data_IF_714936136376
#
_entry.id   IF_714936136376
#
_cell.length_a   1.000
_cell.length_b   1.000
_cell.length_c   1.000
_cell.angle_alpha   90.00
_cell.angle_beta   90.00
_cell.angle_gamma   90.00
#
_symmetry.space_group_name_H-M   'P 1'
#
loop_
_entity.id
_entity.type
_entity.pdbx_description
1 polymer ?
#
# COMPACT_ATOMS: atom_id res chain seq x y z
N UNK A 1 -25.17 12.96 -1.65
CA UNK A 1 -23.74 12.28 -1.12
C UNK A 1 -23.56 11.52 -1.75
N UNK A 2 -22.42 11.49 -2.41
CA UNK A 2 -22.03 9.88 -2.80
C UNK A 2 -21.39 9.56 -1.25
N UNK A 3 -21.63 8.25 -0.62
CA UNK A 3 -20.53 7.89 0.83
C UNK A 3 -19.74 7.00 0.10
N UNK A 4 -18.31 8.07 0.14
CA UNK A 4 -17.31 7.52 0.05
C UNK A 4 -17.00 6.15 0.81
N UNK A 5 -16.89 4.91 0.01
CA UNK A 5 -16.85 3.56 0.54
C UNK A 5 -15.17 3.30 1.28
N UNK A 6 -14.94 2.99 2.02
CA UNK A 6 -13.80 2.25 2.45
C UNK A 6 -13.46 1.06 1.79
N UNK A 7 -13.15 -0.11 1.37
CA UNK A 7 -12.89 -0.91 1.24
C UNK A 7 -10.86 -1.18 1.60
N UNK A 8 -11.88 -2.48 2.37
CA UNK A 8 -9.95 -2.99 2.87
C UNK A 8 -10.04 -4.27 2.81
N UNK A 9 -8.99 -4.69 2.68
CA UNK A 9 -8.21 -6.04 2.05
C UNK A 9 -7.31 -6.49 2.85
N UNK A 10 -6.57 -8.01 3.22
CA UNK A 10 -6.19 -8.66 4.33
C UNK A 10 -5.94 -9.24 3.25
N UNK A 11 -4.25 -8.92 3.20
CA UNK A 11 -3.04 -10.04 2.70
C UNK A 11 -2.35 -10.57 3.50
N UNK A 12 -2.19 -12.07 3.45
CA UNK A 12 -1.01 -12.60 4.37
C UNK A 12 0.40 -12.68 3.85
N UNK A 13 1.22 -12.17 4.21
CA UNK A 13 2.48 -12.61 3.56
C UNK A 13 2.75 -14.18 3.72
N UNK A 14 3.63 -14.62 2.63
CA UNK A 14 3.62 -16.34 2.72
C UNK A 14 4.87 -16.43 4.02
N UNK A 15 4.59 -17.55 5.37
CA UNK A 15 5.38 -17.85 5.82
C UNK A 15 6.81 -18.37 5.24
N UNK A 16 7.54 -18.08 6.00
CA UNK A 16 9.02 -19.26 5.47
C UNK A 16 9.93 -19.33 6.97
N UNK A 17 9.64 -20.85 6.88
CA UNK A 17 10.04 -20.74 7.97
C UNK A 17 11.40 -20.78 8.79
N UNK A 18 12.41 -20.69 7.50
CA UNK A 18 14.02 -20.52 7.93
C UNK A 18 14.00 -19.49 7.98
N UNK A 19 13.41 -18.27 7.75
CA UNK A 19 13.43 -17.19 8.08
C UNK A 19 12.48 -16.51 9.18
N UNK A 20 11.43 -16.75 9.46
CA UNK A 20 10.61 -16.36 9.93
C UNK A 20 11.03 -17.57 11.49
N UNK A 21 11.43 -17.37 12.15
CA UNK A 21 12.02 -18.00 13.22
C UNK A 21 10.92 -18.89 14.11
N UNK A 22 9.45 -18.32 13.69
CA UNK A 22 8.39 -18.17 14.66
C UNK A 22 7.19 -19.37 13.81
N UNK A 23 6.24 -19.33 14.65
CA UNK A 23 5.39 -20.12 14.34
C UNK A 23 3.96 -19.12 13.47
N UNK A 24 3.87 -19.86 12.61
CA UNK A 24 2.76 -19.29 11.72
C UNK A 24 1.17 -18.81 12.37
N UNK A 25 1.37 -17.93 13.02
CA UNK A 25 -0.21 -17.43 14.16
C UNK A 25 -1.10 -16.48 13.29
N UNK A 26 -1.02 -17.00 11.82
CA UNK A 26 -2.13 -15.94 11.49
C UNK A 26 -3.29 -17.75 10.18
N UNK A 27 -4.23 -17.72 10.89
CA UNK A 27 -4.43 -18.41 9.80
C UNK A 27 -5.37 -18.12 8.97
N UNK A 28 -6.25 -18.12 7.89
CA UNK A 28 -7.00 -17.96 6.96
C UNK A 28 -8.14 -18.97 6.52
N UNK A 29 -9.50 -18.55 6.50
CA UNK A 29 -10.74 -19.07 5.63
C UNK A 29 -11.53 -18.45 5.42
N UNK A 30 -11.59 -18.64 4.50
CA UNK A 30 -12.87 -17.66 3.59
C UNK A 30 -12.17 -16.66 3.61
N UNK A 31 -13.44 -15.70 4.07
CA UNK A 31 -13.26 -13.95 4.99
C UNK A 31 -12.91 -14.10 5.51
N UNK A 32 -12.54 -14.86 6.51
CA UNK A 32 -12.52 -15.07 8.21
C UNK A 32 -10.98 -14.62 8.00
N UNK A 33 -9.83 -14.14 8.79
CA UNK A 33 -8.91 -14.15 9.52
C UNK A 33 -8.65 -14.44 10.85
N UNK A 34 -8.13 -15.73 11.16
CA UNK A 34 -7.60 -15.53 12.76
C UNK A 34 -6.10 -15.47 13.68
N UNK A 35 -5.91 -14.42 14.20
CA UNK A 35 -4.95 -14.02 14.51
C UNK A 35 -4.61 -15.29 16.14
N UNK A 36 -3.27 -16.04 16.45
CA UNK A 36 -3.60 -16.54 17.54
C UNK A 36 -2.89 -15.29 18.65
N UNK A 37 -3.74 -15.77 19.57
CA UNK A 37 -3.77 -14.54 20.82
C UNK A 37 -2.30 -15.22 21.72
N UNK A 38 -1.10 -15.25 22.06
CA UNK A 38 -0.08 -15.26 22.62
C UNK A 38 0.17 -15.07 23.59
N UNK A 39 -1.01 -13.89 24.30
CA UNK A 39 -0.97 -13.82 25.50
C UNK A 39 -2.36 -13.93 26.22
N UNK A 40 -3.21 -15.09 25.70
CA UNK A 40 -4.75 -14.47 26.70
C UNK A 40 -4.68 -14.50 28.03
N UNK A 41 -5.89 -13.26 28.23
CA UNK A 41 -6.24 -13.53 29.85
C UNK A 41 -6.88 -14.67 29.72
N UNK A 42 -7.00 -14.61 31.11
CA UNK A 42 -7.82 -16.04 32.08
C UNK A 42 -9.39 -15.85 31.55
N UNK A 43 -9.46 -14.62 31.08
CA UNK A 43 -10.74 -14.49 31.06
C UNK A 43 -11.27 -14.79 29.46
N UNK A 44 -10.09 -14.83 28.49
CA UNK A 44 -10.21 -15.22 27.38
C UNK A 44 -10.86 -16.75 26.81
N UNK A 45 -11.82 -16.79 26.03
CA UNK A 45 -12.53 -17.87 25.81
C UNK A 45 -12.26 -18.74 24.49
N UNK A 46 -11.19 -17.92 23.50
CA UNK A 46 -10.32 -18.43 22.62
C UNK A 46 -9.03 -17.94 22.35
N UNK A 47 -7.86 -19.14 22.16
CA UNK A 47 -7.30 -18.80 21.67
C UNK A 47 -6.85 -17.74 19.91
N UNK A 48 -7.97 -17.93 19.47
CA UNK A 48 -7.41 -17.02 18.73
C UNK A 48 -8.46 -16.04 17.97
N UNK A 49 -8.07 -14.57 18.29
CA UNK A 49 -9.04 -13.26 17.59
C UNK A 49 -9.72 -13.82 16.09
N UNK A 50 -10.98 -13.56 15.83
CA UNK A 50 -11.00 -13.55 14.33
C UNK A 50 -11.73 -12.27 13.56
N UNK A 51 -11.23 -11.95 12.36
CA UNK A 51 -12.11 -11.04 11.93
C UNK A 51 -12.68 -11.25 10.70
N UNK A 52 -13.55 -10.63 10.20
CA UNK A 52 -13.94 -10.75 9.10
C UNK A 52 -13.45 -9.80 8.15
N UNK A 53 -13.11 -10.11 6.84
CA UNK A 53 -12.52 -8.98 5.45
C UNK A 53 -12.20 -9.68 4.61
N UNK A 54 -12.47 -8.99 3.46
CA UNK A 54 -11.99 -9.92 2.01
C UNK A 54 -10.48 -10.16 2.33
N UNK A 55 -10.19 -11.24 2.12
CA UNK A 55 -9.23 -11.83 1.65
C UNK A 55 -8.40 -11.88 0.07
N UNK A 56 -7.38 -11.43 0.06
CA UNK A 56 -6.44 -11.82 -0.91
C UNK A 56 -5.32 -12.66 -0.97
N UNK A 57 -5.62 -13.92 -1.62
CA UNK A 57 -5.27 -15.07 -1.33
C UNK A 57 -3.38 -14.74 -1.45
N UNK A 58 -3.11 -15.41 -0.57
CA UNK A 58 -1.20 -15.40 -0.82
C UNK A 58 -0.42 -15.84 -2.01
N UNK A 59 -1.35 -16.01 -2.51
CA UNK A 59 -0.83 -17.00 -4.18
C UNK A 59 -0.88 -15.66 -5.42
N UNK A 60 -1.56 -14.34 -5.06
CA UNK A 60 -2.02 -13.89 -5.31
C UNK A 60 -0.77 -12.94 -5.57
N UNK A 61 -0.36 -12.63 -7.41
CA UNK A 61 0.62 -11.64 -7.63
C UNK A 61 0.10 -10.21 -7.44
N UNK A 62 1.18 -9.38 -7.42
CA UNK A 62 0.56 -7.30 -7.56
C UNK A 62 -0.02 -7.25 -8.83
N UNK A 63 -0.28 -8.13 -9.88
CA UNK A 63 -1.16 -7.62 -10.76
C UNK A 63 -2.54 -7.99 -10.60
N UNK A 64 -2.47 -9.21 -10.06
CA UNK A 64 -4.15 -9.71 -9.52
C UNK A 64 -4.91 -8.86 -8.36
N UNK A 65 -4.05 -8.38 -7.74
CA UNK A 65 -4.52 -7.47 -6.37
C UNK A 65 -5.15 -6.31 -7.14
N UNK A 66 -3.77 -5.58 -8.20
CA UNK A 66 -4.33 -4.12 -8.59
C UNK A 66 -5.65 -4.43 -9.72
N UNK A 67 -5.85 -5.71 -10.70
CA UNK A 67 -7.01 -5.95 -11.21
C UNK A 67 -8.55 -6.34 -10.07
N UNK A 68 -8.13 -6.97 -9.31
CA UNK A 68 -9.55 -6.83 -7.65
C UNK A 68 -9.89 -5.59 -7.20
N UNK A 69 -8.75 -4.63 -6.91
CA UNK A 69 -8.98 -3.44 -6.38
C UNK A 69 -8.72 -1.91 -6.70
N UNK A 70 -8.11 -1.99 -7.64
CA UNK A 70 -7.64 -0.95 -8.31
C UNK A 70 -8.29 -0.37 -9.60
N UNK A 71 -8.61 -1.67 -10.64
CA UNK A 71 -8.32 -1.25 -11.99
C UNK A 71 -9.25 -0.54 -12.28
N UNK A 72 -10.92 -1.12 -11.96
CA UNK A 72 -12.02 -0.40 -12.47
C UNK A 72 -12.16 0.93 -11.88
N UNK A 73 -11.44 1.12 -11.16
CA UNK A 73 -11.78 2.69 -10.41
C UNK A 73 -10.66 3.33 -10.91
N UNK A 74 -9.75 3.27 -11.08
CA UNK A 74 -8.88 3.91 -12.10
C UNK A 74 -9.17 3.94 -13.54
N UNK A 75 -9.78 3.31 -14.43
CA UNK A 75 -10.59 2.97 -15.55
C UNK A 75 -11.90 4.05 -15.53
N UNK A 76 -12.25 4.30 -14.71
CA UNK A 76 -13.70 4.99 -14.28
C UNK A 76 -12.94 6.83 -13.68
N UNK A 77 -11.63 6.81 -13.50
CA UNK A 77 -10.71 8.16 -13.74
C UNK A 77 -11.86 8.38 -12.40
N UNK A 78 -11.64 7.59 -11.45
CA UNK A 78 -12.10 7.82 -9.66
C UNK A 78 -10.45 8.45 -8.92
N UNK A 79 -10.79 9.17 -7.90
CA UNK A 79 -9.95 9.74 -7.03
C UNK A 79 -9.49 8.34 -6.20
N UNK A 80 -8.49 7.69 -6.25
CA UNK A 80 -7.72 6.48 -5.50
C UNK A 80 -6.97 6.97 -4.26
N UNK A 81 -7.11 6.55 -2.85
CA UNK A 81 -6.32 6.34 -2.00
C UNK A 81 -5.96 5.00 -1.61
N UNK A 82 -5.01 4.65 -2.06
CA UNK A 82 -4.20 3.35 -1.61
C UNK A 82 -3.33 3.59 -0.24
N UNK A 83 -3.66 2.45 0.48
CA UNK A 83 -2.88 2.64 2.51
C UNK A 83 -2.69 1.24 2.24
N UNK A 84 -1.40 0.90 2.43
CA UNK A 84 -0.70 -0.33 2.94
C UNK A 84 -0.52 -0.06 4.23
N UNK A 85 -0.88 -0.86 5.09
CA UNK A 85 -0.70 -0.93 6.72
C UNK A 85 -0.28 -2.62 7.53
N UNK A 86 0.73 -2.50 8.09
CA UNK A 86 1.28 -3.36 8.46
C UNK A 86 1.53 -3.06 9.40
N UNK A 87 2.62 -4.00 10.10
CA UNK A 87 4.05 -4.28 10.81
C UNK A 87 5.28 -4.04 9.33
N UNK A 88 6.92 -3.58 10.50
CA UNK A 88 7.96 -3.51 9.49
C UNK A 88 7.85 -5.11 8.95
N UNK A 89 8.70 -5.34 7.82
CA UNK A 89 8.59 -6.95 7.16
C UNK A 89 7.10 -7.33 6.58
N UNK A 90 6.25 -6.83 6.43
CA UNK A 90 4.71 -7.28 6.45
C UNK A 90 4.92 -7.36 4.90
N UNK A 91 5.73 -7.06 4.15
CA UNK A 91 5.14 -6.69 2.94
C UNK A 91 4.81 -5.46 1.98
N UNK A 92 4.39 -4.46 2.77
CA UNK A 92 3.95 -3.16 2.15
C UNK A 92 4.49 -2.82 1.13
N UNK A 93 6.17 -2.40 1.26
CA UNK A 93 6.74 -2.04 0.53
C UNK A 93 6.73 -2.84 -1.07
N UNK A 94 6.80 -4.03 -0.81
CA UNK A 94 6.74 -5.28 -1.78
C UNK A 94 5.10 -4.75 -2.31
N UNK A 95 4.38 -4.88 -2.04
CA UNK A 95 3.13 -4.96 -2.66
C UNK A 95 3.04 -3.35 -3.28
N UNK A 96 3.36 -2.32 -2.99
CA UNK A 96 2.83 -1.25 -3.56
C UNK A 96 4.06 -0.91 -4.55
N UNK A 97 5.40 -1.06 -4.46
CA UNK A 97 6.54 -0.70 -5.41
C UNK A 97 6.97 -1.80 -6.13
N UNK A 98 7.09 -3.50 -5.47
CA UNK A 98 7.59 -4.15 -6.12
C UNK A 98 9.15 -4.73 -5.98
N UNK A 99 9.58 -5.29 -6.39
CA UNK A 99 10.92 -5.49 -6.29
C UNK A 99 11.66 -6.21 -7.80
N UNK A 100 12.76 -6.22 -7.60
CA UNK A 100 13.14 -7.05 -9.26
C UNK A 100 12.89 -7.45 -9.99
N UNK A 101 11.56 -8.77 -9.38
CA UNK A 101 11.18 -10.08 -10.34
C UNK A 101 9.58 -9.98 -9.97
N UNK A 102 8.99 -8.71 -9.50
CA UNK A 102 7.35 -8.15 -9.77
C UNK A 102 7.49 -6.82 -9.31
N UNK A 103 6.45 -6.04 -10.13
CA UNK A 103 6.08 -4.93 -10.19
C UNK A 103 4.65 -4.78 -8.87
N UNK A 104 5.32 -3.95 -8.02
CA UNK A 104 4.65 -3.39 -7.37
C UNK A 104 3.03 -2.48 -8.21
N UNK A 105 2.26 -2.43 -7.78
CA UNK A 105 0.53 -1.65 -7.99
C UNK A 105 0.99 -0.12 -8.46
N UNK A 106 1.99 0.30 -7.92
CA UNK A 106 2.54 2.11 -8.13
C UNK A 106 2.86 2.07 -10.13
N UNK A 107 4.10 0.93 -9.86
CA UNK A 107 4.70 0.69 -11.29
C UNK A 107 3.73 0.68 -12.13
N UNK A 108 2.51 -1.03 -11.66
CA UNK A 108 1.38 -1.22 -12.94
C UNK A 108 0.13 -0.16 -13.09
N UNK A 109 -0.32 0.80 -11.85
CA UNK A 109 -0.70 1.88 -13.12
C UNK A 109 -0.25 2.72 -13.37
N UNK A 110 1.17 3.10 -13.07
CA UNK A 110 1.83 3.82 -14.35
C UNK A 110 1.93 3.36 -15.35
N UNK A 111 2.67 1.95 -15.76
CA UNK A 111 2.51 1.74 -16.96
C UNK A 111 1.36 1.57 -17.63
N UNK A 112 -0.04 0.90 -16.91
CA UNK A 112 -0.90 1.06 -17.79
C UNK A 112 -1.25 2.68 -18.20
N UNK A 113 -1.36 3.18 -17.35
CA UNK A 113 -1.33 5.29 -17.64
C UNK A 113 -1.14 5.40 -19.07
N UNK A 114 0.59 5.31 -19.70
CA UNK A 114 1.76 5.16 -20.19
C UNK A 114 0.45 4.50 -21.41
N UNK A 115 0.46 3.49 -21.18
CA UNK A 115 0.30 2.46 -22.42
C UNK A 115 -1.17 2.76 -22.99
N UNK A 116 -1.94 3.42 -22.38
CA UNK A 116 -3.33 4.23 -22.67
C UNK A 116 -2.44 5.49 -23.17
N UNK A 117 -1.52 5.92 -23.78
CA UNK A 117 -1.51 6.84 -24.69
C UNK A 117 -1.42 8.43 -23.19
N UNK A 118 -1.50 8.23 -22.55
CA UNK A 118 -1.59 9.02 -21.60
C UNK A 118 -0.29 9.55 -20.72
N UNK A 119 0.26 10.66 -19.88
CA UNK A 119 1.20 11.27 -19.53
C UNK A 119 0.41 11.34 -18.19
N UNK A 120 1.39 11.04 -17.07
CA UNK A 120 1.07 11.20 -15.70
C UNK A 120 2.25 12.66 -15.12
N UNK A 121 1.99 12.56 -13.62
CA UNK A 121 2.60 13.26 -13.05
C UNK A 121 2.95 12.29 -11.74
N UNK A 122 3.88 12.54 -11.54
CA UNK A 122 5.31 11.87 -10.38
C UNK A 122 5.18 12.77 -9.18
N UNK A 123 5.21 12.37 -7.80
CA UNK A 123 5.67 13.01 -7.04
C UNK A 123 5.93 12.13 -5.93
N UNK A 124 7.20 11.73 -5.00
CA UNK A 124 7.69 11.12 -3.95
C UNK A 124 8.04 11.61 -2.54
N UNK A 125 7.58 11.46 -1.86
CA UNK A 125 7.88 11.96 -0.59
C UNK A 125 8.22 11.20 0.47
N UNK A 126 8.67 11.08 1.79
CA UNK A 126 9.13 10.47 2.42
C UNK A 126 8.55 10.95 3.56
N UNK A 127 7.71 10.63 5.11
CA UNK A 127 7.66 11.04 6.17
C UNK A 127 8.20 10.58 7.16
N UNK A 128 9.60 11.04 7.69
CA UNK A 128 10.26 10.35 8.70
C UNK A 128 10.41 11.24 9.84
N UNK A 129 10.02 10.97 10.96
CA UNK A 129 9.67 11.86 12.39
C UNK A 129 9.19 12.75 12.18
N UNK A 130 9.76 14.00 12.02
CA UNK A 130 9.03 15.65 11.94
C UNK A 130 8.79 16.24 10.85
N UNK A 131 9.78 15.57 10.02
CA UNK A 131 10.33 15.52 8.95
C UNK A 131 9.72 15.35 7.63
N UNK A 132 9.83 16.10 6.49
CA UNK A 132 9.11 15.47 5.29
C UNK A 132 10.50 15.80 4.06
N UNK A 133 10.76 14.62 3.07
CA UNK A 133 11.93 14.57 2.57
C UNK A 133 11.18 14.68 1.17
N UNK A 134 11.97 15.33 0.13
CA UNK A 134 11.75 14.58 -1.60
C UNK A 134 12.79 13.75 -1.81
N UNK A 135 12.08 12.31 -1.87
CA UNK A 135 13.14 11.68 -2.57
C UNK A 135 13.23 11.65 -3.89
N UNK A 136 12.69 12.72 -5.01
CA UNK A 136 13.20 12.79 -6.35
C UNK A 136 14.66 13.72 -6.09
N UNK A 137 15.15 13.92 -5.30
CA UNK A 137 16.01 15.05 -5.30
C UNK A 137 16.98 14.15 -4.51
N UNK A 138 18.51 14.06 -4.72
CA UNK A 138 19.94 13.48 -4.36
C UNK A 138 19.99 13.98 -3.28
N UNK A 139 19.64 14.92 -2.70
CA UNK A 139 19.94 15.96 -1.13
C UNK A 139 19.24 15.54 -0.69
N UNK A 140 17.88 14.77 -0.06
CA UNK A 140 17.44 14.64 1.20
C UNK A 140 16.61 16.19 1.32
N UNK A 141 16.39 17.23 0.44
CA UNK A 141 15.70 17.86 0.93
C UNK A 141 14.65 18.07 1.29
N UNK A 142 14.59 18.79 2.53
CA UNK A 142 13.37 18.35 3.93
C UNK A 142 12.55 19.89 3.31
N UNK A 143 11.01 19.25 3.16
CA UNK A 143 9.73 19.95 2.28
C UNK A 143 9.31 21.07 3.63
N UNK A 144 8.62 22.50 3.77
CA UNK A 144 8.52 23.28 4.89
C UNK A 144 6.91 23.11 4.25
N UNK A 145 5.93 22.57 5.04
CA UNK A 145 4.62 22.15 4.80
C UNK A 145 4.24 23.46 5.67
N UNK A 146 2.85 24.22 5.87
CA UNK A 146 1.91 24.79 6.51
C UNK A 146 0.84 24.88 5.92
N UNK A 147 -0.37 24.93 7.18
CA UNK A 147 -1.55 25.40 6.88
C UNK A 147 -1.70 26.53 7.00
N UNK A 148 -2.84 27.30 5.67
CA UNK A 148 -3.53 27.77 4.81
C UNK A 148 -4.86 27.53 4.73
N UNK A 149 -5.80 28.45 5.59
CA UNK A 149 -7.81 28.55 4.87
C UNK A 149 -8.12 27.06 4.92
N UNK A 150 -7.72 26.18 6.37
CA UNK A 150 -7.95 24.98 6.58
C UNK A 150 -7.26 23.91 5.25
N UNK A 151 -5.97 24.22 4.46
CA UNK A 151 -5.70 23.52 3.64
C UNK A 151 -4.34 23.16 4.00
N UNK A 152 -3.29 21.98 3.47
CA UNK A 152 -2.04 22.13 3.72
C UNK A 152 -1.76 22.69 2.17
N UNK A 153 -0.34 23.54 2.07
CA UNK A 153 0.45 23.96 1.30
C UNK A 153 1.88 23.66 1.64
N UNK A 154 2.53 23.35 0.66
CA UNK A 154 4.18 23.62 0.71
C UNK A 154 4.50 25.05 0.50
N UNK A 155 5.78 25.61 1.42
CA UNK A 155 6.96 26.50 1.29
C UNK A 155 7.35 25.85 -0.16
N UNK A 156 8.14 24.74 0.35
CA UNK A 156 9.37 24.35 -0.80
C UNK A 156 8.16 23.08 -1.30
N UNK A 157 8.08 23.44 -2.85
CA UNK A 157 7.24 21.75 -3.33
C UNK A 157 8.38 21.11 -3.83
N UNK A 158 8.09 19.89 -3.36
CA UNK A 158 8.71 18.61 -4.02
C UNK A 158 8.71 18.49 -5.77
N UNK A 159 9.73 18.20 -6.05
CA UNK A 159 10.24 18.23 -7.67
C UNK A 159 8.93 16.86 -8.43
N UNK A 160 8.48 17.54 -9.81
CA UNK A 160 7.49 17.02 -9.95
C UNK A 160 7.99 16.44 -11.38
N UNK A 161 7.76 15.22 -11.65
CA UNK A 161 8.38 14.34 -12.69
C UNK A 161 7.35 13.86 -13.58
N UNK A 162 7.45 14.50 -15.02
CA UNK A 162 6.13 14.05 -16.06
C UNK A 162 7.04 12.84 -17.14
N UNK A 163 6.20 11.92 -16.55
CA UNK A 163 6.25 10.59 -17.23
C UNK A 163 5.36 10.19 -18.10
N UNK A 164 5.98 10.11 -19.86
CA UNK A 164 5.22 9.89 -20.87
C UNK A 164 5.61 8.60 -21.48
N UNK A 165 6.79 8.00 -20.68
CA UNK A 165 7.06 6.70 -21.47
C UNK A 165 7.18 6.00 -20.75
N UNK A 166 7.70 4.43 -21.19
CA UNK A 166 8.29 3.50 -20.12
C UNK A 166 10.18 3.42 -20.07
N UNK A 167 10.73 4.48 -20.44
CA UNK A 167 11.90 4.63 -20.31
C UNK A 167 12.30 6.17 -19.20
N UNK A 168 11.08 6.50 -18.82
CA UNK A 168 11.23 7.45 -17.96
C UNK A 168 11.32 7.48 -16.77
#
# INVERSE_FOLDING_TARGET
MSSSKINVYFRKKPFVPLIDNDQDIIKTKENTVYVQNLKPRVSDKSQYMSFNVPLLSQELKNNDIYNSTVCDDLNNKKNILLLAYGQTGSGKTHTLCGNNTEDGIIPIVIKNIINSGQTCTFKVVEVYRNNIYDLQTNAKTALTIYESNKRLKYKTYPVITNISTLED
#
